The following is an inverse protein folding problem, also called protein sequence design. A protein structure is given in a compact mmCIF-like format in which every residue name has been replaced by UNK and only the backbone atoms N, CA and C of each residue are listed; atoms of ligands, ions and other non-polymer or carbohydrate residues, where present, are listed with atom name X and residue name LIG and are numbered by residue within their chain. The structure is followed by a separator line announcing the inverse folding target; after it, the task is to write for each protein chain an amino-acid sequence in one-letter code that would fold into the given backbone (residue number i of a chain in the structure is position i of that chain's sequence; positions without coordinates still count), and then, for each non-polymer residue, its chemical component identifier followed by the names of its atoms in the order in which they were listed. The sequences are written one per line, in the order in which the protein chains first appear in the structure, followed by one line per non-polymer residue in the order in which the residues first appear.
data_IF_055069418596
#
_entry.id   IF_055069418596
#
_cell.length_a   1.000
_cell.length_b   1.000
_cell.length_c   1.000
_cell.angle_alpha   90.00
_cell.angle_beta   90.00
_cell.angle_gamma   90.00
#
_symmetry.space_group_name_H-M   'P 1'
#
loop_
_entity.id
_entity.type
_entity.pdbx_description
1 polymer ?
#
# COMPACT_ATOMS: atom_id res chain seq x y z
N UNK A 1 -48.32 19.20 0.88
CA UNK A 1 -48.93 19.92 -0.06
C UNK A 1 -48.15 21.09 -0.58
N UNK A 2 -47.44 21.46 -1.66
CA UNK A 2 -46.61 22.53 -1.47
C UNK A 2 -47.15 23.44 -2.62
N UNK A 3 -47.75 24.85 -2.24
CA UNK A 3 -48.77 26.04 -3.36
C UNK A 3 -47.97 26.73 -2.78
N UNK A 4 -47.41 27.21 -4.43
CA UNK A 4 -47.74 29.14 -4.71
C UNK A 4 -46.58 29.54 -4.58
N UNK A 5 -45.81 29.83 -5.94
CA UNK A 5 -45.19 31.36 -7.10
C UNK A 5 -45.99 32.50 -6.35
N UNK A 6 -45.74 33.91 -6.84
CA UNK A 6 -44.83 34.21 -7.57
C UNK A 6 -44.79 35.59 -6.77
N UNK A 7 -43.67 36.33 -7.42
CA UNK A 7 -43.64 37.62 -7.84
C UNK A 7 -42.63 38.57 -7.16
N UNK A 8 -41.05 38.97 -8.03
CA UNK A 8 -41.59 40.10 -8.89
C UNK A 8 -40.47 40.93 -7.94
N UNK A 9 -39.45 41.59 -8.43
CA UNK A 9 -39.10 43.07 -8.84
C UNK A 9 -37.52 43.53 -9.01
N UNK A 10 -37.40 43.19 -9.96
CA UNK A 10 -35.61 44.02 -10.53
C UNK A 10 -35.90 45.44 -10.95
N UNK A 11 -35.44 46.54 -9.89
CA UNK A 11 -35.63 47.59 -10.56
C UNK A 11 -33.92 48.56 -10.51
N UNK A 12 -33.77 48.45 -11.92
CA UNK A 12 -32.26 49.30 -12.39
C UNK A 12 -32.31 48.88 -13.86
N UNK A 13 -32.83 49.20 -14.77
CA UNK A 13 -32.93 48.91 -16.23
C UNK A 13 -31.96 50.48 -16.22
N UNK A 14 -30.75 50.56 -16.84
CA UNK A 14 -30.38 51.52 -17.70
C UNK A 14 -29.65 51.00 -18.96
N UNK A 15 -30.07 50.87 -20.08
CA UNK A 15 -29.98 51.55 -21.44
C UNK A 15 -28.37 50.89 -22.30
N UNK A 16 -28.59 50.63 -22.90
CA UNK A 16 -27.59 49.88 -24.19
C UNK A 16 -27.00 51.22 -25.22
N UNK A 17 -25.92 51.07 -25.48
CA UNK A 17 -25.68 50.73 -26.80
C UNK A 17 -24.75 49.48 -27.00
N UNK A 18 -24.49 48.80 -27.97
CA UNK A 18 -24.13 47.45 -28.74
C UNK A 18 -22.18 48.47 -29.29
N UNK A 19 -21.42 47.34 -29.07
CA UNK A 19 -20.77 47.46 -30.49
C UNK A 19 -19.97 46.04 -30.75
N UNK A 20 -20.60 44.61 -31.56
CA UNK A 20 -19.74 44.18 -31.98
C UNK A 20 -18.34 43.71 -32.43
N UNK A 21 -17.51 42.90 -31.81
CA UNK A 21 -16.19 42.91 -33.07
C UNK A 21 -15.67 41.51 -32.64
N UNK A 22 -15.45 41.11 -33.84
CA UNK A 22 -15.09 39.39 -33.73
C UNK A 22 -13.49 39.50 -33.85
N UNK A 23 -13.05 38.35 -32.10
CA UNK A 23 -11.51 37.93 -33.03
C UNK A 23 -11.73 36.91 -31.91
N UNK A 24 -11.46 35.62 -32.90
CA UNK A 24 -11.09 33.93 -32.48
C UNK A 24 -9.33 34.38 -32.25
N UNK A 25 -9.24 34.03 -31.09
CA UNK A 25 -7.72 33.72 -30.90
C UNK A 25 -7.74 32.30 -29.72
N UNK A 26 -7.73 31.22 -30.48
CA UNK A 26 -7.35 29.64 -29.52
C UNK A 26 -6.79 30.19 -28.63
N UNK A 27 -7.61 29.92 -27.37
CA UNK A 27 -6.40 29.28 -26.18
C UNK A 27 -7.26 28.30 -26.08
N UNK A 28 -6.19 27.14 -25.99
CA UNK A 28 -6.34 26.01 -25.11
C UNK A 28 -5.73 25.70 -24.12
N UNK A 29 -6.98 25.45 -23.19
CA UNK A 29 -6.55 25.51 -21.70
C UNK A 29 -5.32 24.56 -21.67
N UNK A 30 -4.45 24.86 -20.98
CA UNK A 30 -3.32 24.16 -20.48
C UNK A 30 -3.89 22.81 -19.40
N UNK A 31 -4.28 21.92 -20.27
CA UNK A 31 -4.22 20.62 -19.34
C UNK A 31 -3.83 20.55 -18.31
N UNK A 32 -4.30 20.62 -17.55
CA UNK A 32 -3.36 20.32 -15.64
C UNK A 32 -2.68 18.87 -15.99
N UNK A 33 -1.34 18.86 -16.20
CA UNK A 33 -0.35 18.27 -15.78
C UNK A 33 -0.75 17.30 -14.46
N UNK A 34 -1.63 16.59 -14.39
CA UNK A 34 -1.55 15.09 -13.06
C UNK A 34 -0.52 14.89 -13.14
N UNK A 35 0.17 15.04 -12.24
CA UNK A 35 1.86 14.05 -12.11
C UNK A 35 1.06 12.91 -12.25
N UNK A 36 0.95 12.02 -13.26
CA UNK A 36 0.55 10.56 -13.41
C UNK A 36 1.70 9.79 -12.54
N UNK A 37 1.09 9.59 -11.38
CA UNK A 37 2.00 8.43 -10.90
C UNK A 37 2.16 7.22 -11.33
N UNK A 38 2.93 7.14 -12.31
CA UNK A 38 3.10 5.67 -12.96
C UNK A 38 4.38 5.11 -12.51
N UNK A 39 3.85 4.36 -11.37
CA UNK A 39 4.27 3.08 -11.25
C UNK A 39 3.25 1.51 -11.91
N UNK A 40 3.39 1.62 -12.99
CA UNK A 40 3.38 0.54 -13.88
C UNK A 40 4.39 -0.38 -13.93
N UNK A 41 4.08 -1.51 -12.34
CA UNK A 41 5.27 -2.71 -12.60
C UNK A 41 5.82 -2.66 -13.94
N UNK A 42 7.13 -2.41 -13.88
CA UNK A 42 7.74 -2.90 -15.24
C UNK A 42 7.91 -4.46 -16.07
N UNK A 43 7.27 -5.09 -16.74
CA UNK A 43 7.08 -6.03 -17.19
C UNK A 43 8.22 -7.01 -17.46
N UNK A 44 8.96 -6.04 -17.79
CA UNK A 44 10.55 -6.35 -18.51
C UNK A 44 11.18 -6.94 -16.96
N UNK A 45 10.99 -6.33 -15.64
CA UNK A 45 12.04 -6.65 -14.75
C UNK A 45 11.64 -7.18 -13.90
N UNK A 46 9.91 -7.62 -13.87
CA UNK A 46 9.27 -8.17 -12.93
C UNK A 46 9.36 -9.64 -13.28
N UNK A 47 9.46 -10.70 -12.58
CA UNK A 47 8.96 -11.75 -12.84
C UNK A 47 8.78 -12.12 -10.77
N UNK A 48 7.61 -13.26 -10.96
CA UNK A 48 7.14 -13.47 -9.86
C UNK A 48 8.39 -14.29 -9.35
N UNK A 49 8.76 -15.16 -10.00
CA UNK A 49 9.88 -16.34 -9.82
C UNK A 49 10.94 -15.48 -8.91
N UNK A 50 11.58 -14.23 -8.96
CA UNK A 50 12.41 -13.60 -8.24
C UNK A 50 12.02 -13.79 -7.16
N UNK A 51 10.51 -13.81 -6.20
CA UNK A 51 10.62 -13.76 -5.09
C UNK A 51 10.50 -14.64 -4.07
N UNK A 52 10.63 -14.55 -2.82
CA UNK A 52 10.62 -15.78 -2.27
C UNK A 52 9.25 -16.15 -1.82
N UNK A 53 9.40 -17.79 -1.80
CA UNK A 53 7.82 -18.52 -1.87
C UNK A 53 7.56 -18.54 0.27
N UNK A 54 6.61 -18.00 0.30
CA UNK A 54 6.03 -18.09 1.94
C UNK A 54 6.13 -19.48 2.23
N UNK A 55 6.77 -19.90 2.79
CA UNK A 55 6.91 -21.28 3.56
C UNK A 55 6.79 -21.73 4.34
N UNK A 56 6.31 -20.67 5.45
CA UNK A 56 6.40 -20.68 6.87
C UNK A 56 5.22 -21.60 7.20
N UNK A 57 4.59 -22.31 8.62
CA UNK A 57 3.52 -22.47 8.97
C UNK A 57 2.74 -21.22 9.51
N UNK A 58 1.61 -21.29 9.75
CA UNK A 58 1.12 -20.26 10.18
C UNK A 58 1.24 -20.68 11.61
N UNK A 59 1.58 -19.42 12.18
CA UNK A 59 2.48 -18.76 13.60
C UNK A 59 3.53 -19.14 14.02
N UNK A 60 4.78 -18.68 12.44
CA UNK A 60 5.80 -19.33 12.58
C UNK A 60 6.33 -17.92 12.33
N UNK A 61 6.59 -16.80 13.65
CA UNK A 61 7.07 -15.84 13.60
C UNK A 61 8.39 -15.29 12.54
N UNK A 62 9.39 -16.16 12.87
CA UNK A 62 10.74 -16.18 12.20
C UNK A 62 10.65 -16.35 10.75
N UNK A 63 9.73 -17.68 10.18
CA UNK A 63 9.68 -17.71 8.93
C UNK A 63 8.89 -16.63 8.24
N UNK A 64 8.31 -15.84 8.75
CA UNK A 64 7.06 -14.75 8.64
C UNK A 64 8.49 -13.54 8.09
N UNK A 65 8.80 -13.10 9.28
CA UNK A 65 9.64 -12.52 9.40
C UNK A 65 11.15 -12.26 8.65
N UNK A 66 11.55 -13.53 8.07
CA UNK A 66 12.71 -13.34 6.91
C UNK A 66 12.47 -13.23 5.57
N UNK A 67 10.77 -14.04 5.59
CA UNK A 67 10.01 -13.87 3.97
C UNK A 67 9.69 -12.47 4.07
N UNK A 68 8.78 -11.62 4.76
CA UNK A 68 8.81 -10.54 4.68
C UNK A 68 9.85 -9.30 4.09
N UNK A 69 10.69 -9.65 5.21
CA UNK A 69 11.87 -8.95 5.00
C UNK A 69 12.73 -8.94 3.30
N UNK A 70 12.71 -10.62 3.00
CA UNK A 70 13.64 -10.91 1.22
C UNK A 70 12.31 -10.04 0.96
N UNK A 71 11.32 -10.43 0.57
CA UNK A 71 10.24 -9.00 -0.28
C UNK A 71 10.52 -7.82 -0.34
N UNK A 72 10.46 -7.07 0.93
CA UNK A 72 10.85 -5.88 1.10
C UNK A 72 12.22 -5.66 0.23
N UNK A 73 13.31 -6.36 0.65
CA UNK A 73 14.67 -6.12 -0.03
C UNK A 73 14.59 -6.37 -2.08
N UNK A 74 13.57 -6.95 -2.31
CA UNK A 74 13.13 -7.07 -3.66
C UNK A 74 12.72 -5.90 -4.15
N UNK A 75 11.48 -5.57 -3.19
CA UNK A 75 11.03 -4.26 -3.99
C UNK A 75 11.82 -2.98 -4.12
N UNK A 76 12.68 -2.60 -2.67
CA UNK A 76 13.61 -1.91 -2.79
C UNK A 76 14.79 -2.11 -4.19
N UNK A 77 15.81 -3.08 -4.46
CA UNK A 77 16.17 -3.86 -5.63
C UNK A 77 15.46 -3.59 -7.20
N UNK A 78 14.11 -3.59 -6.76
CA UNK A 78 13.30 -3.69 -8.20
C UNK A 78 12.59 -2.13 -8.20
N UNK A 79 13.10 -0.92 -7.66
CA UNK A 79 12.24 -0.01 -7.47
C UNK A 79 10.97 0.26 -7.67
N UNK A 80 10.31 -0.78 -6.75
CA UNK A 80 9.09 -0.63 -6.57
C UNK A 80 8.98 -0.06 -5.36
N UNK A 81 7.83 1.59 -5.60
CA UNK A 81 7.53 2.18 -4.74
C UNK A 81 6.17 2.49 -4.45
N UNK A 82 5.28 2.42 -5.36
CA UNK A 82 3.88 2.31 -5.11
C UNK A 82 3.03 1.08 -3.93
N UNK A 83 2.62 1.97 -3.23
CA UNK A 83 2.03 0.57 -1.98
C UNK A 83 1.07 -0.30 -2.70
N UNK A 84 0.49 0.25 -3.76
CA UNK A 84 -0.65 -0.27 -4.41
C UNK A 84 -0.16 -1.42 -5.57
N UNK A 85 1.44 -0.96 -6.13
CA UNK A 85 2.00 -2.40 -6.63
C UNK A 85 2.62 -3.31 -5.90
N UNK A 86 2.95 -3.30 -4.77
CA UNK A 86 3.32 -3.93 -3.35
C UNK A 86 2.70 -4.44 -3.03
N UNK A 87 1.41 -4.39 -2.95
CA UNK A 87 0.08 -4.99 -2.84
C UNK A 87 -0.57 -5.86 -3.47
N UNK A 88 -0.65 -5.54 -4.85
CA UNK A 88 -1.10 -6.25 -6.04
C UNK A 88 0.28 -7.38 -6.57
N UNK A 89 1.63 -7.21 -5.84
CA UNK A 89 2.57 -8.56 -5.94
C UNK A 89 2.24 -9.11 -4.88
N UNK A 90 2.11 -8.90 -3.43
CA UNK A 90 1.53 -9.51 -2.42
C UNK A 90 0.57 -10.97 -2.82
N UNK A 91 -0.60 -10.06 -3.44
CA UNK A 91 -1.30 -11.27 -4.42
C UNK A 91 -1.15 -11.74 -4.42
N UNK A 92 -0.20 -11.88 -5.44
CA UNK A 92 0.38 -13.00 -6.69
C UNK A 92 1.29 -14.05 -5.50
N UNK A 93 1.92 -13.66 -4.75
CA UNK A 93 2.83 -14.24 -4.49
C UNK A 93 2.01 -15.41 -3.04
N UNK A 94 0.62 -14.40 -2.28
CA UNK A 94 0.42 -15.34 -1.52
C UNK A 94 -0.82 -16.54 -2.39
N UNK A 95 -1.06 -15.90 -3.53
CA UNK A 95 -2.22 -17.29 -4.26
C UNK A 95 -2.29 -18.44 -4.29
N UNK A 96 -1.07 -19.16 -4.00
CA UNK A 96 -0.70 -20.18 -3.44
C UNK A 96 -0.44 -20.65 -1.81
N UNK A 97 -0.96 -19.78 -1.19
CA UNK A 97 -0.43 -19.81 0.66
C UNK A 97 -2.11 -19.47 1.06
N UNK A 98 -2.21 -20.30 2.26
CA UNK A 98 -3.06 -20.28 3.43
C UNK A 98 -3.52 -18.69 3.47
N UNK A 99 -2.34 -17.85 3.41
CA UNK A 99 -2.80 -16.40 3.83
C UNK A 99 -3.57 -15.96 2.52
N UNK A 100 -3.87 -16.66 1.37
CA UNK A 100 -4.76 -16.01 0.28
C UNK A 100 -5.98 -15.87 0.37
N UNK A 101 -6.42 -16.21 1.51
CA UNK A 101 -7.97 -16.34 1.53
C UNK A 101 -8.08 -15.02 2.30
N UNK A 102 -7.09 -14.53 2.75
CA UNK A 102 -6.61 -13.32 3.70
C UNK A 102 -6.87 -12.01 2.46
N UNK A 103 -5.89 -11.85 1.74
CA UNK A 103 -5.78 -10.97 0.42
C UNK A 103 -7.18 -11.02 -0.16
N UNK A 104 -8.01 -11.59 -0.61
CA UNK A 104 -9.51 -11.96 -1.22
C UNK A 104 -10.12 -11.21 -0.24
N UNK A 105 -10.30 -11.16 1.10
CA UNK A 105 -11.14 -10.35 2.28
C UNK A 105 -10.75 -9.13 1.71
N UNK A 106 -9.58 -8.44 2.20
CA UNK A 106 -8.69 -7.34 1.65
C UNK A 106 -9.52 -6.74 0.89
N UNK A 107 -9.50 -7.44 -0.60
CA UNK A 107 -10.71 -6.87 -1.83
C UNK A 107 -9.46 -5.66 -2.40
N UNK A 108 -9.80 -4.63 -2.15
CA UNK A 108 -9.32 -3.21 -2.89
C UNK A 108 -7.97 -2.76 -1.87
N UNK A 109 -7.06 -2.37 -2.35
CA UNK A 109 -6.02 -1.64 -1.89
C UNK A 109 -6.31 0.15 -1.79
N UNK A 110 -7.78 0.53 -1.71
CA UNK A 110 -7.86 1.87 -1.59
C UNK A 110 -8.13 2.25 -0.18
N UNK A 111 -7.23 3.49 -0.39
CA UNK A 111 -7.28 3.56 1.36
C UNK A 111 -5.92 3.28 2.28
N UNK A 112 -5.73 2.26 1.75
CA UNK A 112 -4.71 1.80 2.33
C UNK A 112 -3.47 1.88 2.63
N UNK A 113 -2.24 1.76 2.91
CA UNK A 113 -0.34 2.10 3.11
C UNK A 113 -0.23 0.72 3.38
N UNK A 114 1.27 0.50 2.13
CA UNK A 114 1.58 -0.55 2.47
C UNK A 114 1.91 -1.60 3.88
N UNK A 115 1.92 -0.11 4.75
CA UNK A 115 2.93 -1.11 6.23
C UNK A 115 0.91 -1.28 7.03
N UNK A 116 0.35 -0.41 6.87
CA UNK A 116 -1.20 -0.96 6.87
C UNK A 116 -1.70 -2.67 6.36
N UNK A 117 -1.62 -2.99 5.36
CA UNK A 117 -1.66 -4.01 4.66
C UNK A 117 -0.61 -5.08 5.33
N UNK A 118 0.65 -4.56 5.37
CA UNK A 118 1.20 -5.92 6.74
C UNK A 118 0.84 -6.06 7.57
N UNK A 119 0.82 -4.93 8.58
CA UNK A 119 0.27 -5.07 9.96
C UNK A 119 -1.02 -5.98 9.91
N UNK A 120 -2.21 -5.78 9.27
CA UNK A 120 -3.30 -6.43 9.43
C UNK A 120 -2.71 -8.27 8.50
N UNK A 121 -1.81 -7.97 7.89
CA UNK A 121 -1.54 -9.70 7.40
C UNK A 121 -0.37 -10.41 8.87
N UNK A 122 0.07 -9.32 9.21
CA UNK A 122 0.63 -9.81 10.76
C UNK A 122 -0.32 -10.87 11.45
N UNK A 123 -1.57 -9.45 12.18
CA UNK A 123 -2.30 -10.15 12.92
C UNK A 123 -3.35 -11.59 12.32
N UNK A 124 -3.48 -12.21 11.06
CA UNK A 124 -3.86 -12.86 10.19
C UNK A 124 -2.77 -14.00 10.21
N UNK A 125 -1.75 -14.14 9.89
CA UNK A 125 -0.84 -15.09 10.19
C UNK A 125 0.35 -15.48 11.34
N UNK A 126 0.26 -14.45 12.64
CA UNK A 126 0.91 -14.74 13.80
C UNK A 126 -0.23 -15.14 14.85
N UNK A 127 0.48 -15.64 15.78
CA UNK A 127 -0.48 -15.81 17.46
C UNK A 127 -0.70 -14.37 17.94
N UNK A 128 -1.90 -13.84 18.48
CA UNK A 128 -1.97 -12.89 19.37
C UNK A 128 -0.48 -12.09 20.09
N UNK A 129 -0.14 -13.09 21.00
CA UNK A 129 0.86 -12.58 21.75
C UNK A 129 1.89 -12.99 20.93
N UNK A 130 2.43 -12.77 19.76
CA UNK A 130 3.67 -13.25 19.23
C UNK A 130 5.00 -12.34 19.66
N UNK A 131 4.83 -10.73 19.60
CA UNK A 131 5.29 -9.69 20.07
C UNK A 131 5.72 -9.75 21.63
N UNK A 132 4.75 -10.23 21.91
CA UNK A 132 5.31 -10.37 23.77
C UNK A 132 6.50 -11.36 23.89
N UNK A 133 5.72 -12.37 22.90
CA UNK A 133 6.49 -14.15 22.92
C UNK A 133 8.26 -13.70 22.79
N UNK A 134 8.24 -12.83 21.65
CA UNK A 134 9.79 -12.19 20.80
C UNK A 134 10.60 -11.22 22.04
N UNK A 135 9.52 -10.46 22.56
CA UNK A 135 10.36 -9.65 23.66
C UNK A 135 10.75 -10.19 24.90
N UNK A 136 9.80 -11.26 25.72
CA UNK A 136 10.11 -12.37 26.17
C UNK A 136 11.72 -13.34 26.72
N UNK A 137 11.65 -13.88 25.04
CA UNK A 137 12.57 -14.35 24.53
C UNK A 137 13.78 -13.59 24.34
N UNK A 138 13.71 -12.67 24.17
CA UNK A 138 15.04 -11.72 24.13
C UNK A 138 15.56 -10.98 25.57
N UNK A 139 14.41 -11.08 26.63
CA UNK A 139 14.80 -10.68 28.03
C UNK A 139 15.42 -12.12 28.14
N UNK A 140 14.75 -12.95 27.80
CA UNK A 140 15.55 -14.54 29.00
C UNK A 140 16.74 -14.80 28.08
N UNK A 141 17.02 -14.00 26.77
CA UNK A 141 18.88 -14.76 26.35
C UNK A 141 19.35 -14.02 27.36
N UNK A 142 20.24 -15.10 27.90
CA UNK A 142 21.57 -14.93 28.34
C UNK A 142 22.80 -15.91 28.25
N UNK A 143 23.92 -15.26 27.91
CA UNK A 143 25.16 -16.34 27.59
C UNK A 143 25.28 -17.24 28.70
N UNK A 144 25.47 -18.64 27.62
CA UNK A 144 25.76 -20.29 28.74
C UNK A 144 27.32 -19.91 28.90
N UNK A 145 27.25 -20.64 30.01
CA UNK A 145 28.74 -20.91 30.25
C UNK A 145 29.48 -21.59 29.38
N UNK A 146 30.63 -21.06 28.96
CA UNK A 146 31.58 -21.51 28.09
C UNK A 146 31.22 -21.29 26.73
N UNK A 147 29.57 -21.34 26.42
CA UNK A 147 29.52 -20.25 24.60
C UNK A 147 30.70 -18.94 24.31
N UNK A 148 30.88 -19.37 23.12
CA UNK A 148 31.47 -18.40 22.63
C UNK A 148 30.59 -17.06 22.12
N UNK A 149 31.16 -15.38 22.29
CA UNK A 149 30.69 -14.29 22.31
C UNK A 149 29.84 -13.88 20.80
N UNK A 150 30.50 -14.71 19.68
CA UNK A 150 29.91 -14.44 18.27
C UNK A 150 28.81 -15.54 17.61
N UNK A 151 28.81 -16.80 18.95
CA UNK A 151 27.39 -17.47 18.90
C UNK A 151 26.10 -17.19 19.30
N UNK A 152 26.67 -16.23 21.14
CA UNK A 152 25.65 -15.37 21.52
C UNK A 152 25.37 -14.42 20.93
N UNK A 153 25.59 -13.61 20.06
CA UNK A 153 25.41 -12.26 19.24
C UNK A 153 24.65 -12.89 17.83
N UNK A 154 24.95 -14.00 17.54
CA UNK A 154 24.13 -14.74 16.37
C UNK A 154 22.94 -15.60 16.58
N UNK A 155 22.07 -15.63 17.93
CA UNK A 155 21.02 -15.91 18.60
C UNK A 155 19.99 -14.89 18.73
N UNK A 156 20.31 -13.36 19.01
CA UNK A 156 19.82 -12.15 19.00
C UNK A 156 19.20 -12.28 17.80
#
# INVERSE_FOLDING_TARGET
MYTSTPFNCNPFCTSVPSICNTASLNHQQPAAVVPVTVSAIDPVRFRVSDFPKYKGKYGDVSAYRIWHHKVEQIFKVKGIILDSDCFNILLLLLSNNPAASWCQRLGSFEGHTWLSVMKEMESVVLPVDWLDKIKQQLHDLSMKPGEHMSTFCAQG
#
